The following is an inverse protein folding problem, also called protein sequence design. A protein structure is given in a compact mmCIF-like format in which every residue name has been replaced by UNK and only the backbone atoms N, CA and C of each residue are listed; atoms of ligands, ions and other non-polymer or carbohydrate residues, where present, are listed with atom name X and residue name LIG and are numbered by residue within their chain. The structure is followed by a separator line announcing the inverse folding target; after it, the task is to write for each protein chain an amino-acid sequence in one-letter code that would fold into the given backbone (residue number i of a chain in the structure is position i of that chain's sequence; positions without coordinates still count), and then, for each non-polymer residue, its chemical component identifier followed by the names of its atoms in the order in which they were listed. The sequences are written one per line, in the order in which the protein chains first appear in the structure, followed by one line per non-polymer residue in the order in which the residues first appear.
data_IF_573921859778
#
_entry.id   IF_573921859778
#
_cell.length_a   1.000
_cell.length_b   1.000
_cell.length_c   1.000
_cell.angle_alpha   90.00
_cell.angle_beta   90.00
_cell.angle_gamma   90.00
#
_symmetry.space_group_name_H-M   'P 1'
#
loop_
_entity.id
_entity.type
_entity.pdbx_description
1 polymer ?
#
# COMPACT_ATOMS: atom_id res chain seq x y z
N UNK A 1 -3.94 -13.25 -12.94
CA UNK A 1 -3.12 -12.48 -13.64
C UNK A 1 -2.62 -11.07 -13.07
N UNK A 2 -2.01 -10.21 -13.57
CA UNK A 2 -1.72 -8.95 -13.09
C UNK A 2 -2.50 -8.11 -13.78
N UNK A 3 -3.54 -7.11 -13.10
CA UNK A 3 -5.14 -6.29 -13.32
C UNK A 3 -4.49 -4.68 -13.72
N UNK A 4 -5.01 -4.27 -14.48
CA UNK A 4 -4.79 -2.83 -14.18
C UNK A 4 -5.93 -2.14 -13.67
N UNK A 5 -4.84 -1.53 -12.49
CA UNK A 5 -5.58 -1.14 -11.34
C UNK A 5 -5.64 0.90 -11.69
N UNK A 6 -5.10 1.33 -12.89
CA UNK A 6 -4.97 3.09 -12.83
C UNK A 6 -6.61 3.35 -12.41
N UNK A 7 -7.30 2.85 -13.22
CA UNK A 7 -9.06 3.41 -12.96
C UNK A 7 -9.27 3.18 -11.19
N UNK A 8 -8.38 2.79 -10.32
CA UNK A 8 -8.68 3.34 -8.92
C UNK A 8 -8.51 4.50 -8.31
N UNK A 9 -7.34 5.38 -9.02
CA UNK A 9 -6.79 6.53 -9.15
C UNK A 9 -8.20 7.35 -9.36
N UNK A 10 -8.98 8.65 -8.61
CA UNK A 10 -9.92 9.63 -8.91
C UNK A 10 -9.30 10.19 -10.04
N UNK A 11 -10.33 10.10 -10.76
CA UNK A 11 -9.89 11.56 -12.17
C UNK A 11 -9.12 12.91 -11.94
N UNK A 12 -9.96 13.27 -10.65
CA UNK A 12 -9.43 14.53 -9.64
C UNK A 12 -7.47 14.66 -9.71
N UNK A 13 -7.07 13.00 -9.60
CA UNK A 13 -5.77 13.07 -9.17
C UNK A 13 -4.75 12.79 -10.13
N UNK A 14 -5.41 12.07 -11.79
CA UNK A 14 -4.44 11.63 -12.47
C UNK A 14 -3.65 12.50 -13.61
N UNK A 15 -3.74 14.08 -12.65
CA UNK A 15 -3.35 15.06 -13.64
C UNK A 15 -1.81 14.99 -12.94
N UNK A 16 -1.68 14.91 -11.76
CA UNK A 16 -0.60 15.16 -10.96
C UNK A 16 -0.05 14.02 -9.99
N UNK A 17 -0.47 12.50 -10.35
CA UNK A 17 -0.45 11.55 -9.42
C UNK A 17 -0.43 10.51 -9.97
N UNK A 18 0.36 9.59 -10.03
CA UNK A 18 0.88 8.35 -10.83
C UNK A 18 1.21 7.13 -9.86
N UNK A 19 0.30 5.95 -9.72
CA UNK A 19 0.59 5.04 -9.07
C UNK A 19 1.69 4.20 -9.72
N UNK A 20 2.14 3.05 -9.68
CA UNK A 20 2.48 2.01 -10.05
C UNK A 20 3.93 1.33 -9.33
N UNK A 21 3.77 -0.48 -10.33
CA UNK A 21 4.72 -0.72 -9.92
C UNK A 21 6.29 -0.71 -10.29
N UNK A 22 7.31 -0.90 -9.80
CA UNK A 22 8.80 -0.89 -9.96
C UNK A 22 10.02 -1.94 -9.49
N UNK A 23 10.61 -2.04 -10.40
CA UNK A 23 11.90 -3.30 -10.01
C UNK A 23 12.46 -2.47 -9.08
N UNK A 24 13.39 -1.67 -9.12
CA UNK A 24 14.64 -1.07 -8.78
C UNK A 24 13.60 -0.35 -7.55
N UNK A 25 13.80 -0.58 -6.43
CA UNK A 25 12.97 0.32 -5.00
C UNK A 25 14.65 0.96 -4.40
N UNK A 26 15.10 0.18 -4.62
CA UNK A 26 16.76 0.56 -2.89
C UNK A 26 16.80 2.22 -4.53
N UNK A 27 16.99 2.23 -5.60
CA UNK A 27 17.00 3.49 -6.56
C UNK A 27 16.10 4.33 -5.90
N UNK A 28 15.02 4.31 -5.99
CA UNK A 28 13.76 5.18 -5.83
C UNK A 28 13.18 5.71 -4.61
N UNK A 29 13.19 4.47 -3.68
CA UNK A 29 12.71 4.57 -2.46
C UNK A 29 14.05 4.21 -1.46
N UNK A 30 15.05 4.10 -1.73
CA UNK A 30 15.86 3.64 -0.59
C UNK A 30 16.42 4.91 0.26
N UNK A 31 16.28 6.29 0.39
CA UNK A 31 16.47 6.92 1.05
C UNK A 31 15.33 7.29 1.66
N UNK A 32 13.83 7.12 0.99
CA UNK A 32 12.47 7.34 2.13
C UNK A 32 12.72 6.15 3.34
N UNK A 33 13.11 5.03 2.53
CA UNK A 33 12.56 3.75 3.50
C UNK A 33 13.83 3.99 5.01
N UNK A 34 14.66 4.23 4.66
CA UNK A 34 16.13 4.51 4.97
C UNK A 34 15.85 5.67 6.29
N UNK A 35 14.87 6.51 5.59
CA UNK A 35 14.88 8.15 6.88
C UNK A 35 13.71 7.12 7.73
N UNK A 36 12.39 6.11 7.21
CA UNK A 36 11.15 5.90 8.33
C UNK A 36 11.98 4.89 8.73
N UNK A 37 12.45 3.13 8.66
CA UNK A 37 12.63 2.36 9.21
C UNK A 37 13.88 2.38 9.26
N UNK A 38 14.97 2.84 9.32
CA UNK A 38 16.62 2.74 9.45
C UNK A 38 16.98 1.33 9.00
N UNK A 39 16.37 1.05 7.73
CA UNK A 39 16.69 -0.35 6.69
C UNK A 39 16.67 0.24 5.41
N UNK A 40 17.50 -0.84 4.73
CA UNK A 40 17.54 -0.42 3.36
C UNK A 40 15.70 -0.86 2.70
N UNK A 41 15.26 -0.88 1.56
CA UNK A 41 14.14 -1.24 1.38
C UNK A 41 14.21 -2.68 0.18
N UNK A 42 12.98 -3.47 0.68
CA UNK A 42 12.95 -5.23 0.33
C UNK A 42 13.69 -4.90 -1.16
N UNK A 43 14.67 -6.10 -1.14
CA UNK A 43 15.09 -6.59 -2.22
C UNK A 43 14.38 -7.33 -2.86
N UNK A 44 13.11 -7.52 -3.21
CA UNK A 44 12.64 -8.66 -3.59
C UNK A 44 11.31 -7.99 -4.13
N UNK A 45 10.75 -8.73 -4.90
CA UNK A 45 10.14 -7.86 -6.20
C UNK A 45 8.27 -7.19 -5.54
N UNK A 46 7.21 -6.49 -6.40
CA UNK A 46 6.41 -6.06 -5.60
C UNK A 46 6.34 -4.77 -4.86
N UNK A 47 6.78 -4.10 -5.55
CA UNK A 47 7.16 -2.73 -4.82
C UNK A 47 6.15 -1.43 -5.67
N UNK A 48 5.22 -1.11 -4.89
CA UNK A 48 4.23 -0.11 -5.46
C UNK A 48 4.33 1.24 -4.94
N UNK A 49 4.94 2.17 -5.66
CA UNK A 49 5.12 3.55 -5.05
C UNK A 49 4.11 4.70 -6.02
N UNK A 50 3.81 5.53 -4.76
CA UNK A 50 3.04 6.19 -5.24
C UNK A 50 3.97 7.95 -5.82
N UNK A 51 3.68 8.59 -7.16
CA UNK A 51 4.89 9.65 -7.82
C UNK A 51 3.88 10.96 -7.56
N UNK A 52 4.27 11.76 -7.27
CA UNK A 52 3.69 13.70 -7.53
C UNK A 52 4.32 14.14 -8.37
N UNK A 53 3.75 14.64 -9.86
CA UNK A 53 4.70 15.83 -10.68
C UNK A 53 4.05 16.93 -10.18
N UNK A 54 4.88 17.59 -9.65
CA UNK A 54 4.27 18.96 -9.39
C UNK A 54 4.75 20.37 -10.59
N UNK A 55 4.34 21.17 -9.97
CA UNK A 55 3.74 22.32 -10.94
C UNK A 55 5.11 22.62 -11.97
N UNK A 56 6.39 22.32 -11.95
CA UNK A 56 7.88 22.34 -12.56
C UNK A 56 7.74 21.02 -13.34
N UNK A 57 6.83 20.02 -13.66
CA UNK A 57 7.07 18.67 -14.07
C UNK A 57 7.72 18.05 -13.20
N UNK A 58 9.09 18.16 -12.18
CA UNK A 58 9.87 17.61 -11.52
C UNK A 58 8.83 16.41 -10.79
N UNK A 59 9.36 15.15 -10.77
CA UNK A 59 8.64 13.92 -10.06
C UNK A 59 9.17 13.74 -8.46
N UNK A 60 8.16 13.24 -7.59
CA UNK A 60 8.44 13.22 -6.57
C UNK A 60 8.06 12.06 -6.14
N UNK A 61 8.93 11.09 -5.15
CA UNK A 61 8.22 9.66 -4.64
C UNK A 61 7.21 10.30 -3.46
N UNK A 62 5.99 10.04 -3.55
CA UNK A 62 4.89 10.64 -2.19
C UNK A 62 4.51 9.48 -1.63
N UNK A 63 4.88 8.12 -2.01
CA UNK A 63 5.11 6.79 -0.75
C UNK A 63 5.13 5.82 -1.90
N UNK A 64 5.37 4.67 -0.68
CA UNK A 64 5.55 3.21 -1.00
C UNK A 64 5.02 2.46 -0.52
N UNK A 65 4.69 1.51 -0.85
CA UNK A 65 4.10 0.22 -0.47
C UNK A 65 5.15 -1.62 -1.03
N UNK A 66 5.27 -2.26 0.26
CA UNK A 66 5.61 -3.78 -0.53
C UNK A 66 4.79 -4.77 -0.38
N UNK A 67 4.60 -5.27 -1.23
CA UNK A 67 3.45 -6.23 -1.47
C UNK A 67 3.77 -8.19 -1.84
N UNK A 68 3.91 -8.72 -0.97
CA UNK A 68 5.33 -9.56 -0.53
C UNK A 68 4.09 -10.79 -1.08
N UNK A 69 4.44 -12.00 -1.79
CA UNK A 69 3.22 -12.63 -2.50
C UNK A 69 3.93 -13.85 -1.34
N UNK A 70 3.19 -14.42 -0.40
CA UNK A 70 3.32 -15.77 0.53
C UNK A 70 2.41 -16.65 0.39
N UNK A 71 2.45 -17.68 -1.27
CA UNK A 71 1.67 -18.91 -1.39
C UNK A 71 0.49 -17.61 -1.41
N UNK A 72 -0.54 -18.31 -1.64
CA UNK A 72 -2.09 -17.89 -1.58
C UNK A 72 -2.60 -16.77 -1.06
N UNK A 73 -1.46 -15.89 -0.32
CA UNK A 73 -1.77 -14.70 0.28
C UNK A 73 -0.71 -13.47 0.08
N UNK A 74 -1.07 -12.59 0.22
CA UNK A 74 0.03 -11.15 0.11
C UNK A 74 -0.28 -10.68 1.22
N UNK A 75 1.44 -10.28 1.94
CA UNK A 75 1.62 -9.51 2.49
C UNK A 75 2.07 -7.94 2.59
N UNK A 76 1.33 -7.14 3.25
CA UNK A 76 1.10 -5.87 2.70
C UNK A 76 2.61 -4.87 3.97
N UNK A 77 3.52 -5.25 3.75
CA UNK A 77 4.83 -4.52 4.96
C UNK A 77 5.26 -3.37 4.34
N UNK A 78 6.12 -2.51 4.52
CA UNK A 78 7.21 -1.70 4.67
C UNK A 78 6.42 -0.42 4.28
N UNK A 79 4.96 -0.08 4.30
CA UNK A 79 4.65 1.25 4.00
C UNK A 79 4.73 2.45 4.11
N UNK A 80 4.83 3.57 3.56
CA UNK A 80 5.39 4.88 4.31
C UNK A 80 4.80 5.92 3.36
N UNK A 81 4.81 6.83 3.72
CA UNK A 81 4.57 8.01 3.46
C UNK A 81 5.16 9.29 3.04
N UNK A 82 5.43 10.18 1.86
CA UNK A 82 6.52 11.63 2.55
C UNK A 82 6.15 12.32 2.22
N UNK A 83 6.29 12.80 3.72
CA UNK A 83 5.80 14.20 3.90
C UNK A 83 6.17 15.16 3.46
N UNK A 84 7.57 15.28 2.87
CA UNK A 84 8.53 16.20 2.22
C UNK A 84 7.55 16.64 0.40
N UNK A 85 6.89 15.07 -0.06
CA UNK A 85 6.56 15.65 -1.43
C UNK A 85 4.94 16.26 -1.24
N UNK A 86 4.12 15.64 -0.09
CA UNK A 86 3.21 16.42 0.67
C UNK A 86 2.97 17.61 0.55
N UNK A 87 4.40 18.07 1.45
CA UNK A 87 4.46 19.70 1.26
C UNK A 87 5.14 20.37 0.22
N UNK A 88 5.51 20.14 -1.28
CA UNK A 88 4.83 20.85 -2.31
C UNK A 88 4.11 20.60 -2.84
N UNK A 89 2.85 20.02 -2.74
CA UNK A 89 1.59 19.84 -3.55
C UNK A 89 1.23 21.67 -3.36
N UNK A 90 0.48 21.86 -4.52
CA UNK A 90 -0.34 22.97 -4.46
C UNK A 90 -1.46 22.70 -3.55
N UNK A 91 -2.18 23.89 -3.19
CA UNK A 91 -2.96 24.01 -2.12
C UNK A 91 -4.46 22.96 -2.15
N UNK A 92 -5.01 23.33 -3.70
CA UNK A 92 -6.12 22.03 -4.33
C UNK A 92 -5.80 20.50 -4.39
N UNK A 93 -4.48 20.50 -4.93
CA UNK A 93 -3.81 19.04 -4.83
C UNK A 93 -3.41 18.48 -3.65
N UNK A 94 -3.24 18.83 -2.52
CA UNK A 94 -2.92 18.41 -1.23
C UNK A 94 -4.86 18.20 -0.78
N UNK A 95 -5.64 19.09 -0.62
CA UNK A 95 -6.89 18.70 -0.49
C UNK A 95 -7.93 17.89 -1.28
N UNK A 96 -7.48 17.53 -2.60
CA UNK A 96 -8.05 16.62 -3.61
C UNK A 96 -7.09 15.12 -2.90
N UNK A 97 -5.86 15.08 -2.78
CA UNK A 97 -4.98 14.03 -2.16
C UNK A 97 -6.13 13.59 -0.64
N UNK A 98 -6.23 14.51 0.17
CA UNK A 98 -6.66 13.93 1.37
C UNK A 98 -8.45 13.30 1.38
N UNK A 99 -8.87 14.60 0.40
CA UNK A 99 -10.65 14.09 0.29
C UNK A 99 -10.40 12.59 -0.50
N UNK A 100 -9.48 12.04 -1.17
CA UNK A 100 -9.61 10.81 -1.80
C UNK A 100 -9.15 9.31 -0.71
N UNK A 101 -8.49 9.78 0.73
CA UNK A 101 -8.19 8.83 1.62
C UNK A 101 -6.53 8.99 1.89
N UNK A 102 -6.33 10.54 1.05
CA UNK A 102 -4.47 10.03 1.29
C UNK A 102 -4.00 8.95 0.82
N UNK A 103 -2.26 9.08 0.58
CA UNK A 103 -1.43 8.26 -0.44
C UNK A 103 -1.00 6.30 -0.21
N UNK A 104 -1.63 6.21 1.18
CA UNK A 104 -1.47 5.36 1.72
C UNK A 104 -2.77 4.54 1.26
N UNK A 105 -4.39 5.26 1.86
CA UNK A 105 -5.11 4.83 1.13
C UNK A 105 -5.00 4.31 -0.59
N UNK A 106 -5.20 4.79 -1.24
CA UNK A 106 -4.56 5.26 -2.45
C UNK A 106 -4.02 3.75 -2.91
N UNK A 107 -2.80 3.65 -2.66
CA UNK A 107 -1.85 2.83 -2.81
C UNK A 107 -2.80 1.18 -2.63
N UNK A 108 -3.42 1.10 -1.58
CA UNK A 108 -3.48 -0.04 -1.08
C UNK A 108 -4.69 -0.67 -2.48
N UNK A 109 -5.59 0.50 -2.78
CA UNK A 109 -6.90 0.60 -3.43
C UNK A 109 -6.39 -0.29 -4.83
N UNK A 110 -5.05 0.66 -5.12
CA UNK A 110 -4.29 0.18 -6.24
C UNK A 110 -3.43 -1.28 -6.37
N UNK A 111 -2.89 -1.54 -4.98
CA UNK A 111 -2.50 -2.89 -5.01
C UNK A 111 -3.91 -4.53 -4.49
N UNK A 112 -5.02 -3.84 -4.30
CA UNK A 112 -6.29 -4.82 -4.15
C UNK A 112 -6.92 -5.46 -5.49
N UNK A 113 -6.73 -3.80 -6.42
CA UNK A 113 -7.46 -4.74 -7.73
C UNK A 113 -5.99 -5.25 -8.52
N UNK A 114 -5.04 -4.53 -8.20
CA UNK A 114 -3.47 -5.46 -8.71
C UNK A 114 -3.78 -6.67 -9.18
N UNK A 115 -3.55 -6.90 -7.57
CA UNK A 115 -3.22 -8.43 -7.46
C UNK A 115 -4.90 -9.17 -7.00
N UNK A 116 -5.52 -8.68 -7.09
CA UNK A 116 -6.85 -9.41 -6.50
C UNK A 116 -7.22 -10.91 -7.40
N UNK A 117 -6.47 -11.55 -8.63
CA UNK A 117 -6.47 -12.61 -9.18
C UNK A 117 -5.05 -13.47 -8.86
N UNK A 118 -4.29 -13.02 -7.97
CA UNK A 118 -2.84 -13.19 -7.24
C UNK A 118 -3.14 -13.73 -6.17
N UNK A 119 -4.04 -13.96 -5.34
CA UNK A 119 -4.16 -14.08 -3.72
C UNK A 119 -5.47 -14.57 -3.70
N UNK A 120 -5.68 -14.74 -2.14
CA UNK A 120 -7.16 -15.35 -1.73
C UNK A 120 -7.72 -14.32 -0.42
N UNK A 121 -6.38 -13.36 -0.34
CA UNK A 121 -6.58 -12.72 1.14
C UNK A 121 -5.20 -11.28 1.01
N UNK A 122 -5.29 -10.25 1.17
CA UNK A 122 -4.25 -9.70 1.36
C UNK A 122 -4.30 -9.34 3.22
N UNK A 123 -3.19 -9.97 3.76
CA UNK A 123 -2.69 -8.94 5.40
C UNK A 123 -1.37 -8.17 5.40
N UNK A 124 -1.43 -7.84 6.68
CA UNK A 124 -0.71 -6.46 7.56
C UNK A 124 -0.96 -6.55 8.35
N UNK A 125 0.50 -5.47 8.60
CA UNK A 125 1.10 -5.53 10.34
C UNK A 125 0.72 -4.25 10.52
N UNK A 126 -0.07 -3.82 11.27
CA UNK A 126 -0.22 -2.24 11.86
C UNK A 126 -0.24 -1.72 12.97
N UNK A 127 0.74 -1.00 13.79
CA UNK A 127 1.24 -0.64 15.45
C UNK A 127 0.21 0.62 15.65
N UNK A 128 0.57 1.47 14.36
CA UNK A 128 0.46 3.35 14.71
C UNK A 128 -1.09 2.82 14.34
N UNK A 129 -1.91 3.88 15.44
CA UNK A 129 -3.24 4.38 15.11
C UNK A 129 -3.43 4.85 14.19
N UNK A 130 -3.12 5.89 13.70
CA UNK A 130 -3.37 6.45 12.32
C UNK A 130 -3.31 5.97 11.47
N UNK A 131 -2.38 4.90 11.17
CA UNK A 131 -2.22 3.92 9.68
C UNK A 131 -3.40 2.69 10.35
N UNK A 132 -3.44 2.15 11.41
CA UNK A 132 -5.00 1.21 11.81
C UNK A 132 -6.24 2.05 10.93
N UNK A 133 -6.17 3.21 11.04
CA UNK A 133 -7.88 4.20 10.39
C UNK A 133 -7.35 3.69 8.76
N UNK A 134 -6.83 4.39 8.34
CA UNK A 134 -6.21 3.98 6.71
C UNK A 134 -6.81 2.82 6.67
N UNK A 135 -5.90 1.34 7.17
CA UNK A 135 -6.29 -0.03 6.91
C UNK A 135 -7.73 -0.38 7.13
N UNK A 136 -8.56 0.21 7.96
CA UNK A 136 -9.81 0.00 8.04
C UNK A 136 -10.79 1.00 6.95
N UNK A 137 -10.16 2.03 6.51
CA UNK A 137 -10.85 2.55 5.78
C UNK A 137 -10.54 2.30 3.99
N UNK A 138 -9.68 1.75 4.21
CA UNK A 138 -9.62 0.91 2.57
C UNK A 138 -9.75 -0.52 2.65
N UNK A 139 -10.86 -1.10 3.76
CA UNK A 139 -11.68 -2.11 4.03
C UNK A 139 -10.85 -3.12 4.61
N UNK A 140 -9.87 -2.87 5.55
CA UNK A 140 -9.25 -4.26 6.17
C UNK A 140 -10.19 -4.28 7.06
N UNK A 141 -10.05 -5.58 7.50
CA UNK A 141 -11.15 -6.24 8.87
C UNK A 141 -9.66 -6.38 9.96
N UNK A 142 -9.72 -5.83 11.15
CA UNK A 142 -8.96 -6.41 12.23
C UNK A 142 -9.34 -8.11 12.88
N UNK A 143 -8.61 -8.64 12.95
CA UNK A 143 -8.47 -9.94 13.53
C UNK A 143 -8.17 -10.18 14.68
N UNK A 144 -8.33 -11.50 15.37
CA UNK A 144 -8.07 -11.48 16.92
C UNK A 144 -6.54 -11.52 16.95
N UNK A 145 -5.91 -11.60 16.35
CA UNK A 145 -4.59 -11.15 16.28
C UNK A 145 -3.74 -9.90 16.64
N UNK A 146 -3.39 -9.52 17.86
CA UNK A 146 -2.85 -7.40 17.62
C UNK A 146 -2.28 -7.57 16.50
N UNK A 147 -2.56 -6.01 16.37
CA UNK A 147 -1.83 -5.43 15.12
C UNK A 147 -1.88 -5.79 13.57
N UNK A 148 -2.35 -7.26 13.70
CA UNK A 148 -2.90 -7.70 12.28
C UNK A 148 -4.16 -7.83 11.74
N UNK A 149 -3.86 -7.51 10.65
CA UNK A 149 -5.41 -7.12 9.87
C UNK A 149 -5.38 -7.97 8.56
N UNK A 150 -6.85 -8.17 8.12
CA UNK A 150 -7.33 -8.53 7.13
C UNK A 150 -8.18 -8.21 6.06
N UNK A 151 -8.06 -8.02 4.27
CA UNK A 151 -8.64 -8.00 3.16
C UNK A 151 -9.15 -9.34 2.84
N UNK A 152 -10.59 -9.42 3.25
CA UNK A 152 -11.40 -10.73 2.71
C UNK A 152 -11.69 -9.93 1.11
N UNK A 153 -10.97 -10.12 0.10
CA UNK A 153 -11.55 -9.68 -1.22
C UNK A 153 -12.59 -10.03 -2.08
N UNK A 154 -12.50 -11.40 -1.75
CA UNK A 154 -13.29 -12.45 -2.67
C UNK A 154 -14.14 -13.31 -0.94
N UNK A 155 -15.24 -14.13 -1.63
CA UNK A 155 -15.68 -15.23 -0.64
C UNK A 155 -14.85 -16.35 -1.14
N UNK A 156 -14.74 -16.80 0.68
CA UNK A 156 -13.85 -18.01 1.14
C UNK A 156 -14.43 -18.70 1.81
N UNK A 157 -14.63 -20.03 1.81
CA UNK A 157 -15.37 -20.72 3.06
C UNK A 157 -14.30 -20.65 4.45
N UNK A 158 -15.27 -20.63 5.06
CA UNK A 158 -14.27 -20.17 6.95
C UNK A 158 -13.08 -21.27 7.23
N UNK A 159 -13.41 -22.19 7.19
CA UNK A 159 -12.30 -23.11 7.18
C UNK A 159 -10.88 -22.54 6.78
N UNK A 160 -11.22 -21.82 5.57
CA UNK A 160 -10.49 -21.43 4.46
C UNK A 160 -9.85 -20.30 5.20
N UNK A 161 -10.15 -19.26 5.53
CA UNK A 161 -10.62 -18.43 6.21
C UNK A 161 -9.29 -18.53 7.69
N UNK A 162 -9.71 -19.38 8.10
CA UNK A 162 -9.13 -19.89 9.21
C UNK A 162 -7.63 -20.15 9.35
N UNK A 163 -7.46 -21.19 8.18
CA UNK A 163 -6.60 -21.26 7.83
C UNK A 163 -5.46 -20.28 7.30
N UNK A 164 -5.31 -19.28 6.57
CA UNK A 164 -4.87 -18.29 6.12
C UNK A 164 -4.76 -17.39 7.43
N UNK A 165 -6.03 -17.04 8.23
CA UNK A 165 -4.83 -16.28 8.92
C UNK A 165 -4.45 -16.99 10.29
N UNK A 166 -4.09 -18.19 10.50
CA UNK A 166 -2.88 -18.61 11.20
C UNK A 166 -1.93 -18.55 10.28
N UNK A 167 -1.51 -18.43 8.99
CA UNK A 167 -0.79 -19.01 7.91
C UNK A 167 -0.10 -17.43 8.34
N UNK A 168 -0.76 -16.42 8.21
CA UNK A 168 -0.22 -14.79 8.24
C UNK A 168 0.21 -14.93 9.55
N UNK A 169 -0.55 -14.51 10.97
CA UNK A 169 0.17 -14.85 12.29
C UNK A 169 1.65 -15.47 12.21
N UNK A 170 1.22 -16.49 11.79
CA UNK A 170 2.58 -17.16 11.96
C UNK A 170 3.70 -16.74 11.61
N UNK A 171 3.56 -15.92 10.73
CA UNK A 171 4.48 -15.08 9.99
C UNK A 171 5.49 -13.80 11.22
N UNK A 172 4.77 -13.49 11.87
CA UNK A 172 5.26 -12.23 12.88
C UNK A 172 5.01 -11.05 11.97
N UNK A 173 5.70 -10.16 12.78
CA UNK A 173 5.48 -8.75 11.92
C UNK A 173 6.59 -8.67 10.46
N UNK A 174 6.11 -8.07 9.93
CA UNK A 174 6.55 -7.94 8.60
C UNK A 174 6.15 -6.27 7.58
#
# INVERSE_FOLDING_TARGET
MLRSALHTLPESLRGFLTITEIDDAEFLVGALFRRKFNDPAPDFPRHIVALYRDADGATHVLGYSHMRPFGDIYLSGGSCSNGDAVKRMQAHERDALYAAGGTWYLILKYAFERYADCCDAFFGYTGDPRAREVAVAAGWIPTEYENLYVNWHKPLPESFRRALLAKAHAVGEF
#
